data_IF_948484094704
#
_entry.id   IF_948484094704
#
_cell.length_a   1.000
_cell.length_b   1.000
_cell.length_c   1.000
_cell.angle_alpha   90.00
_cell.angle_beta   90.00
_cell.angle_gamma   90.00
#
_symmetry.space_group_name_H-M   'P 1'
#
loop_
_entity.id
_entity.type
_entity.pdbx_description
1 polymer ?
#
# COMPACT_ATOMS: atom_id res chain seq x y z
N UNK A 1 47.79 -14.01 53.38
CA UNK A 1 46.34 -13.37 53.93
C UNK A 1 45.20 -12.97 52.99
N UNK A 2 44.40 -13.41 52.69
CA UNK A 2 42.75 -13.05 51.84
C UNK A 2 43.09 -12.02 51.17
N UNK A 3 42.63 -12.79 50.09
CA UNK A 3 42.04 -12.01 48.70
C UNK A 3 40.85 -11.43 49.12
N UNK A 4 40.39 -9.98 48.45
CA UNK A 4 38.95 -9.28 48.59
C UNK A 4 38.90 -9.00 46.82
N UNK A 5 37.85 -9.81 46.47
CA UNK A 5 36.84 -9.50 45.21
C UNK A 5 35.97 -8.59 45.63
N UNK A 6 36.06 -7.10 45.05
CA UNK A 6 34.92 -6.37 45.25
C UNK A 6 34.25 -7.33 43.40
N UNK A 7 32.86 -7.03 44.10
CA UNK A 7 31.73 -7.46 43.07
C UNK A 7 30.73 -6.84 43.54
N UNK A 8 31.16 -6.13 42.48
CA UNK A 8 29.99 -4.89 41.83
C UNK A 8 29.07 -5.32 41.43
N UNK A 9 28.30 -5.33 41.75
CA UNK A 9 26.54 -5.56 41.36
C UNK A 9 26.06 -4.82 41.09
N UNK A 10 25.78 -4.88 39.52
CA UNK A 10 25.16 -4.07 38.43
C UNK A 10 23.97 -4.18 38.97
N UNK A 11 23.28 -3.31 39.41
CA UNK A 11 21.98 -2.66 39.48
C UNK A 11 21.23 -2.15 38.28
N UNK A 12 21.00 -2.44 36.96
CA UNK A 12 19.79 -1.79 36.48
C UNK A 12 19.20 -1.11 36.44
N UNK A 13 18.91 -0.20 35.62
CA UNK A 13 17.38 0.85 36.64
C UNK A 13 16.38 0.02 35.96
N UNK A 14 15.38 -0.66 36.80
CA UNK A 14 14.08 -0.86 35.95
C UNK A 14 13.20 0.05 35.58
N UNK A 15 13.26 1.09 34.88
CA UNK A 15 12.38 1.81 34.86
C UNK A 15 10.68 1.21 34.68
N UNK A 16 10.30 1.10 35.41
CA UNK A 16 8.89 0.52 35.11
C UNK A 16 7.61 1.47 34.39
N UNK A 17 7.62 0.92 33.25
CA UNK A 17 6.22 1.75 32.54
C UNK A 17 5.09 0.66 33.58
N UNK A 18 5.05 1.50 34.29
CA UNK A 18 3.65 0.84 35.21
C UNK A 18 2.46 1.24 34.56
N UNK A 19 1.68 0.51 33.45
CA UNK A 19 0.19 0.52 33.09
C UNK A 19 -0.10 0.00 33.71
N UNK A 20 -1.15 0.91 34.91
CA UNK A 20 -2.43 0.63 36.13
C UNK A 20 -3.82 0.44 34.79
N UNK A 21 -4.12 -0.64 34.38
CA UNK A 21 -4.96 -1.70 34.51
C UNK A 21 -6.30 -1.15 33.38
N UNK A 22 -6.27 -1.01 32.09
CA UNK A 22 -7.28 -1.79 31.44
C UNK A 22 -7.84 -2.82 31.64
N UNK A 23 -8.33 -3.29 32.07
CA UNK A 23 -9.48 -4.76 32.13
C UNK A 23 -9.46 -5.07 30.73
N UNK A 24 -8.01 -5.63 30.21
CA UNK A 24 -8.67 -6.76 29.01
C UNK A 24 -9.40 -7.67 29.30
N UNK A 25 -10.41 -7.49 28.49
CA UNK A 25 -11.89 -9.22 29.01
C UNK A 25 -11.37 -9.64 27.59
N UNK A 26 -10.29 -10.56 27.55
CA UNK A 26 -9.63 -11.64 26.54
C UNK A 26 -10.55 -12.81 26.63
N UNK A 27 -12.37 -12.44 25.91
CA UNK A 27 -12.94 -13.30 25.24
C UNK A 27 -13.72 -13.22 24.17
N UNK A 28 -13.78 -13.80 23.74
CA UNK A 28 -14.89 -13.44 21.78
C UNK A 28 -14.37 -12.61 21.33
N UNK A 29 -12.97 -13.14 20.18
CA UNK A 29 -12.74 -13.05 18.92
C UNK A 29 -13.51 -14.10 18.22
N UNK A 30 -15.65 -14.03 17.93
CA UNK A 30 -16.43 -14.42 17.78
C UNK A 30 -16.18 -15.03 16.18
N UNK A 31 -15.97 -15.78 15.98
CA UNK A 31 -16.39 -16.60 13.89
C UNK A 31 -17.66 -15.89 13.67
N UNK A 32 -18.13 -15.62 12.63
CA UNK A 32 -19.52 -15.58 11.77
C UNK A 32 -20.05 -17.05 11.93
N UNK A 33 -20.83 -17.65 12.78
CA UNK A 33 -21.68 -18.62 12.68
C UNK A 33 -22.77 -17.49 11.82
N UNK A 34 -23.18 -18.44 10.62
CA UNK A 34 -24.47 -18.16 10.29
C UNK A 34 -26.18 -19.04 10.84
N UNK A 35 -26.71 -18.34 11.36
CA UNK A 35 -28.15 -18.52 12.30
C UNK A 35 -29.40 -18.04 10.75
N UNK A 36 -29.95 -19.35 10.49
CA UNK A 36 -30.87 -19.38 9.90
C UNK A 36 -31.79 -19.16 10.67
N UNK A 37 -33.53 -18.94 10.48
CA UNK A 37 -35.20 -19.26 11.03
C UNK A 37 -35.49 -18.47 11.52
N UNK A 38 -36.33 -17.72 11.53
CA UNK A 38 -37.98 -17.61 11.49
C UNK A 38 -38.58 -17.32 12.54
N UNK A 39 -40.04 -16.90 12.37
CA UNK A 39 -40.62 -16.76 11.17
C UNK A 39 -41.74 -15.42 12.15
N UNK A 40 -41.83 -14.72 10.99
CA UNK A 40 -43.31 -13.95 11.30
C UNK A 40 -44.18 -13.45 9.89
N UNK A 41 -45.44 -13.96 9.74
CA UNK A 41 -46.24 -14.21 8.47
C UNK A 41 -47.27 -13.04 8.41
N UNK A 42 -47.06 -12.09 7.57
CA UNK A 42 -48.43 -11.61 6.88
C UNK A 42 -48.19 -11.77 5.16
N UNK A 43 -49.65 -12.20 4.96
CA UNK A 43 -49.90 -12.02 3.38
C UNK A 43 -49.34 -11.50 1.94
N UNK A 44 -49.10 -12.44 0.70
CA UNK A 44 -49.13 -12.34 -0.25
C UNK A 44 -50.67 -12.37 -1.14
N UNK A 45 -50.81 -11.16 -1.83
CA UNK A 45 -51.87 -10.52 -2.78
C UNK A 45 -51.00 -11.00 -3.85
N UNK A 46 -51.65 -12.01 -5.24
CA UNK A 46 -51.49 -12.27 -5.91
C UNK A 46 -51.46 -11.18 -7.56
N UNK A 47 -49.90 -11.06 -8.50
CA UNK A 47 -50.09 -10.86 -10.00
C UNK A 47 -50.87 -10.15 -10.39
N UNK A 48 -50.43 -9.25 -11.49
CA UNK A 48 -49.33 -9.71 -12.63
C UNK A 48 -49.05 -8.92 -13.49
N UNK A 49 -48.00 -9.10 -14.23
CA UNK A 49 -47.19 -8.77 -15.37
C UNK A 49 -48.00 -7.92 -16.21
N UNK A 50 -47.98 -6.87 -17.32
CA UNK A 50 -47.75 -7.15 -18.49
C UNK A 50 -46.21 -6.31 -19.14
N UNK A 51 -46.30 -7.32 -20.68
CA UNK A 51 -45.58 -6.41 -21.69
C UNK A 51 -45.99 -5.14 -21.83
N UNK A 52 -44.82 -4.42 -22.55
CA UNK A 52 -44.57 -3.76 -23.90
C UNK A 52 -43.36 -2.48 -24.19
N UNK A 53 -42.38 -2.66 -24.96
CA UNK A 53 -42.15 -1.56 -26.14
C UNK A 53 -42.63 -0.15 -26.14
N UNK A 54 -41.66 0.87 -26.65
CA UNK A 54 -41.24 2.26 -27.10
C UNK A 54 -41.28 2.62 -26.32
N UNK A 55 -40.05 4.04 -26.50
CA UNK A 55 -39.72 4.40 -27.75
C UNK A 55 -39.08 6.10 -27.49
N UNK A 56 -37.99 6.40 -28.05
CA UNK A 56 -37.66 7.98 -28.08
C UNK A 56 -36.72 8.49 -26.73
N UNK A 57 -35.81 8.67 -26.82
CA UNK A 57 -34.97 9.63 -27.41
C UNK A 57 -34.54 11.54 -26.50
N UNK A 58 -33.38 11.41 -27.00
CA UNK A 58 -32.78 12.40 -26.94
C UNK A 58 -32.14 13.01 -25.46
N UNK A 59 -30.77 12.80 -25.14
CA UNK A 59 -30.15 14.19 -25.09
C UNK A 59 -29.34 14.24 -23.49
N UNK A 60 -27.92 13.87 -23.43
CA UNK A 60 -26.68 14.35 -23.23
C UNK A 60 -25.14 13.82 -23.38
N UNK A 61 -24.66 14.91 -24.26
CA UNK A 61 -23.22 14.58 -24.76
C UNK A 61 -22.47 14.59 -23.14
N UNK A 62 -21.93 13.91 -22.91
CA UNK A 62 -20.88 13.64 -21.77
C UNK A 62 -19.99 13.21 -21.98
N UNK A 63 -18.71 13.65 -22.77
CA UNK A 63 -17.43 13.43 -22.15
C UNK A 63 -16.99 11.88 -21.98
N UNK A 64 -16.80 10.93 -22.67
CA UNK A 64 -16.27 9.80 -22.85
C UNK A 64 -15.02 9.83 -21.65
N UNK A 65 -15.04 9.36 -20.75
CA UNK A 65 -14.02 8.86 -19.65
C UNK A 65 -13.61 7.87 -20.66
N UNK A 66 -12.16 7.44 -20.54
CA UNK A 66 -11.25 5.97 -20.90
C UNK A 66 -12.31 5.32 -20.97
N UNK A 67 -13.13 4.17 -21.43
CA UNK A 67 -13.28 3.26 -20.86
C UNK A 67 -12.81 2.07 -20.14
N UNK A 68 -12.98 1.15 -19.23
CA UNK A 68 -12.47 0.51 -18.36
C UNK A 68 -11.96 -0.59 -19.90
N UNK A 69 -10.77 -0.62 -20.08
CA UNK A 69 -9.83 -1.49 -20.96
C UNK A 69 -10.81 -2.88 -21.52
N UNK A 70 -11.42 -3.19 -20.43
CA UNK A 70 -11.90 -4.71 -20.27
C UNK A 70 -13.82 -4.51 -20.92
N UNK A 71 -14.00 -4.06 -21.24
CA UNK A 71 -15.36 -3.81 -21.99
C UNK A 71 -15.38 -3.20 -23.30
N UNK A 72 -13.98 -2.68 -24.10
CA UNK A 72 -13.53 -2.60 -25.37
C UNK A 72 -12.72 -3.56 -25.73
N UNK A 73 -12.25 -4.29 -24.91
CA UNK A 73 -11.69 -6.08 -25.32
C UNK A 73 -11.74 -7.21 -24.20
N UNK A 74 -12.57 -7.50 -24.28
CA UNK A 74 -13.32 -8.80 -23.80
C UNK A 74 -11.93 -9.54 -23.59
N UNK A 75 -11.64 -9.96 -22.25
CA UNK A 75 -10.80 -11.02 -22.43
C UNK A 75 -11.59 -11.98 -21.76
N UNK A 76 -10.65 -13.32 -22.23
CA UNK A 76 -11.06 -14.40 -22.15
C UNK A 76 -10.63 -15.52 -21.06
N UNK A 77 -11.34 -16.01 -20.35
CA UNK A 77 -11.13 -16.95 -19.01
C UNK A 77 -9.79 -17.20 -18.88
N UNK A 78 -8.94 -18.18 -19.31
CA UNK A 78 -8.39 -18.59 -19.63
C UNK A 78 -6.94 -17.34 -19.67
N UNK A 79 -6.76 -16.29 -20.22
CA UNK A 79 -5.84 -15.32 -20.62
C UNK A 79 -6.24 -14.05 -19.32
N UNK A 80 -7.36 -14.15 -18.61
CA UNK A 80 -7.64 -13.07 -17.45
C UNK A 80 -6.43 -13.47 -15.97
N UNK A 81 -6.48 -15.02 -15.43
CA UNK A 81 -5.58 -15.25 -14.73
C UNK A 81 -4.37 -14.68 -14.97
N UNK A 82 -3.79 -14.62 -16.30
CA UNK A 82 -2.28 -14.35 -16.86
C UNK A 82 -1.99 -12.99 -16.49
N UNK A 83 -3.01 -12.18 -17.01
CA UNK A 83 -3.27 -10.41 -17.23
C UNK A 83 -3.21 -9.97 -15.52
N UNK A 84 -4.16 -10.62 -14.57
CA UNK A 84 -4.07 -10.80 -13.07
C UNK A 84 -3.13 -10.57 -12.74
N UNK A 85 -1.99 -11.83 -12.94
CA UNK A 85 -0.64 -12.17 -12.43
C UNK A 85 0.69 -10.55 -13.12
N UNK A 86 0.10 -10.45 -14.46
CA UNK A 86 0.88 -9.10 -14.90
C UNK A 86 1.07 -7.65 -13.82
N UNK A 87 -0.63 -7.60 -13.92
CA UNK A 87 -0.81 -6.22 -13.20
C UNK A 87 -0.06 -6.19 -11.52
N UNK A 88 -0.50 -7.28 -11.22
CA UNK A 88 0.28 -7.98 -9.76
C UNK A 88 1.52 -7.60 -9.70
N UNK A 89 2.39 -8.32 -10.59
CA UNK A 89 4.13 -8.34 -10.70
C UNK A 89 4.15 -6.61 -11.20
N UNK A 90 3.65 -5.79 -11.70
CA UNK A 90 3.71 -4.43 -12.21
C UNK A 90 3.15 -3.59 -11.13
N UNK A 91 2.44 -4.27 -10.04
CA UNK A 91 2.57 -3.30 -8.34
C UNK A 91 3.68 -3.51 -7.27
N UNK A 92 4.86 -2.17 -7.13
CA UNK A 92 5.44 -2.83 -6.06
C UNK A 92 4.69 -3.23 -5.01
N UNK A 93 4.29 -4.23 -4.62
CA UNK A 93 4.23 -4.80 -3.36
C UNK A 93 5.64 -4.12 -2.42
N UNK A 94 5.24 -3.24 -0.94
CA UNK A 94 6.22 -3.15 -0.77
C UNK A 94 6.02 -4.49 0.55
N UNK A 95 7.08 -5.04 0.61
CA UNK A 95 7.02 -6.54 1.29
C UNK A 95 7.27 -5.95 3.29
N UNK A 96 6.86 -6.66 3.96
CA UNK A 96 6.71 -6.32 5.47
C UNK A 96 8.38 -6.70 6.03
N UNK A 97 8.94 -5.74 6.80
CA UNK A 97 10.23 -6.77 7.12
C UNK A 97 10.55 -7.09 8.90
N UNK A 98 11.13 -7.71 9.26
CA UNK A 98 11.28 -8.14 10.32
C UNK A 98 12.68 -7.10 10.64
N UNK A 99 12.09 -5.91 11.85
CA UNK A 99 13.38 -4.85 11.71
C UNK A 99 14.47 -5.40 13.01
N UNK A 100 15.76 -4.98 12.21
CA UNK A 100 16.98 -5.20 13.13
C UNK A 100 17.80 -4.65 13.27
N UNK A 101 17.74 -2.75 12.29
CA UNK A 101 18.28 -1.72 12.55
C UNK A 101 17.34 -0.58 12.70
N UNK A 102 17.36 0.40 13.30
CA UNK A 102 16.84 1.60 13.01
C UNK A 102 17.83 2.66 12.56
N UNK A 103 17.53 3.99 11.67
CA UNK A 103 18.67 4.92 11.59
C UNK A 103 17.60 6.26 11.16
N UNK A 104 17.93 7.22 11.47
CA UNK A 104 16.85 8.67 11.90
C UNK A 104 18.32 9.27 11.47
N UNK A 105 18.91 9.70 10.47
CA UNK A 105 19.78 10.96 9.84
C UNK A 105 19.47 12.37 10.48
N UNK A 106 18.37 12.99 10.60
CA UNK A 106 18.10 14.34 11.17
C UNK A 106 18.45 14.30 12.39
N UNK A 107 18.85 12.86 12.88
CA UNK A 107 19.49 12.99 14.73
C UNK A 107 20.68 12.04 14.64
N UNK A 108 21.60 11.79 13.72
CA UNK A 108 22.42 11.08 13.48
C UNK A 108 22.13 10.04 14.50
N UNK A 109 21.64 9.26 14.31
CA UNK A 109 20.99 7.90 15.30
C UNK A 109 21.02 6.96 14.27
N UNK A 110 22.06 5.64 15.02
CA UNK A 110 22.06 4.69 14.24
C UNK A 110 21.83 3.16 15.49
N UNK A 111 20.86 2.39 15.37
CA UNK A 111 21.01 1.76 16.52
C UNK A 111 20.38 0.54 16.24
N UNK A 112 21.05 -0.81 16.96
CA UNK A 112 20.11 -2.37 16.97
C UNK A 112 18.81 -2.16 17.31
N UNK A 113 18.02 -3.06 16.78
CA UNK A 113 16.20 -3.09 17.04
C UNK A 113 16.38 -4.29 17.28
N UNK A 114 15.54 -4.87 19.12
CA UNK A 114 15.73 -6.01 19.62
C UNK A 114 14.04 -6.11 19.79
N UNK A 115 13.64 -7.12 19.95
CA UNK A 115 12.26 -7.88 19.75
C UNK A 115 11.72 -7.82 21.22
N UNK A 116 10.68 -7.24 21.42
CA UNK A 116 10.10 -7.03 22.58
C UNK A 116 8.28 -7.58 23.08
N UNK A 117 8.20 -7.74 23.88
CA UNK A 117 7.29 -8.72 24.45
C UNK A 117 6.42 -7.72 25.31
N UNK A 118 5.29 -8.53 25.57
CA UNK A 118 4.26 -7.99 26.46
C UNK A 118 4.38 -8.67 28.44
N UNK A 119 4.61 -7.61 28.95
CA UNK A 119 4.74 -8.67 30.60
C UNK A 119 3.57 -8.88 30.72
N UNK A 120 4.01 -9.84 32.32
CA UNK A 120 2.62 -10.77 32.75
C UNK A 120 1.23 -9.50 33.37
N UNK A 121 1.77 -7.98 33.99
CA UNK A 121 1.44 -6.77 33.98
C UNK A 121 0.20 -6.31 32.98
N UNK A 122 0.48 -6.54 31.58
CA UNK A 122 0.27 -6.23 30.27
C UNK A 122 1.32 -5.17 29.59
N UNK A 123 2.19 -4.32 30.66
CA UNK A 123 2.81 -3.63 29.83
C UNK A 123 3.95 -4.21 28.65
N UNK A 124 4.34 -3.46 28.06
CA UNK A 124 5.00 -3.31 26.51
C UNK A 124 6.97 -3.61 27.54
N UNK A 125 7.38 -4.85 27.02
CA UNK A 125 8.58 -4.69 27.61
C UNK A 125 9.46 -3.87 27.03
N UNK A 126 10.16 -3.12 27.75
CA UNK A 126 11.18 -2.11 27.62
C UNK A 126 13.02 -2.44 27.07
N UNK A 127 13.58 -1.97 26.35
CA UNK A 127 14.91 -2.65 25.85
C UNK A 127 15.85 -2.45 27.54
N UNK A 128 16.71 -3.39 27.90
CA UNK A 128 17.40 -3.75 28.85
C UNK A 128 18.47 -2.30 28.93
N UNK A 129 19.28 -1.92 27.44
CA UNK A 129 19.95 -0.91 27.23
C UNK A 129 19.59 0.07 26.54
N UNK A 130 20.09 1.10 27.35
CA UNK A 130 19.91 2.53 26.34
C UNK A 130 20.34 3.49 25.53
N UNK A 131 21.37 2.22 24.84
CA UNK A 131 21.79 2.54 23.63
C UNK A 131 20.88 1.81 22.17
N UNK A 132 19.54 0.61 23.07
CA UNK A 132 18.84 -0.17 22.14
C UNK A 132 17.89 0.22 21.67
N UNK A 133 16.67 0.30 20.81
CA UNK A 133 15.60 0.25 20.57
C UNK A 133 14.55 -0.90 20.54
N UNK A 134 13.48 -0.74 20.93
CA UNK A 134 13.00 -1.92 21.30
C UNK A 134 11.19 -2.00 19.90
N UNK A 135 11.28 -3.26 19.35
CA UNK A 135 10.16 -3.47 18.47
C UNK A 135 8.86 -4.16 19.30
N UNK A 136 7.59 -3.98 18.92
CA UNK A 136 6.65 -4.48 19.73
C UNK A 136 6.32 -5.47 18.85
N UNK A 137 7.14 -6.88 18.91
CA UNK A 137 6.40 -7.84 18.34
C UNK A 137 5.31 -8.37 18.10
N UNK A 138 4.54 -8.37 18.86
CA UNK A 138 3.05 -8.99 19.41
C UNK A 138 2.27 -7.88 18.41
N UNK A 139 2.54 -6.45 18.25
CA UNK A 139 1.85 -5.93 16.96
C UNK A 139 2.09 -5.96 15.41
N UNK A 140 1.86 -4.71 14.51
CA UNK A 140 1.82 -4.89 13.43
C UNK A 140 3.06 -4.82 12.94
N UNK A 141 3.99 -5.47 11.91
CA UNK A 141 5.21 -5.76 11.50
C UNK A 141 5.12 -4.29 10.36
N UNK A 142 6.67 -3.49 10.38
CA UNK A 142 6.50 -2.26 9.75
C UNK A 142 6.79 -3.19 7.83
N UNK A 143 5.75 -2.03 7.84
CA UNK A 143 5.68 -2.14 6.02
C UNK A 143 3.98 -2.84 5.97
N UNK A 144 3.55 -3.83 6.68
CA UNK A 144 1.88 -4.23 6.95
C UNK A 144 1.26 -2.91 7.17
N UNK A 145 -0.14 -2.77 6.64
CA UNK A 145 -1.53 -2.13 7.08
C UNK A 145 -1.80 -1.92 8.43
N UNK A 146 -1.44 -0.66 8.96
CA UNK A 146 -1.57 -0.81 10.37
C UNK A 146 -0.27 0.10 11.14
N UNK A 147 -0.26 0.25 12.27
CA UNK A 147 0.61 0.72 13.42
C UNK A 147 1.83 -0.53 13.90
N UNK A 148 3.05 -0.24 13.54
CA UNK A 148 4.63 -0.70 13.73
C UNK A 148 4.91 -0.18 14.96
N UNK A 149 4.99 -0.47 16.10
CA UNK A 149 5.99 0.53 16.94
C UNK A 149 7.14 -0.08 17.91
N UNK A 150 8.13 1.13 17.91
CA UNK A 150 9.46 1.27 18.67
C UNK A 150 9.34 1.93 20.03
N UNK A 151 10.55 1.73 20.70
CA UNK A 151 10.01 1.99 21.92
C UNK A 151 11.97 2.58 22.15
N UNK A 152 12.11 3.26 23.09
CA UNK A 152 13.51 3.84 23.25
C UNK A 152 13.46 4.91 24.46
N UNK A 153 14.45 4.74 25.56
CA UNK A 153 15.14 5.42 26.71
C UNK A 153 15.11 6.74 26.02
N UNK A 154 14.55 7.52 26.84
CA UNK A 154 14.98 9.18 26.68
C UNK A 154 16.14 9.42 27.33
N UNK A 155 16.23 8.83 28.48
CA UNK A 155 17.95 9.58 28.97
C UNK A 155 17.92 8.20 30.15
N UNK A 156 19.34 8.48 31.05
CA UNK A 156 19.36 7.18 31.75
C UNK A 156 20.35 7.99 33.09
N UNK A 157 20.88 7.99 34.22
CA UNK A 157 21.27 8.26 35.11
C UNK A 157 22.99 8.74 34.70
N UNK A 158 23.40 8.30 33.17
CA UNK A 158 24.61 8.70 33.05
C UNK A 158 24.55 9.84 32.08
N UNK A 159 23.26 9.96 31.38
CA UNK A 159 23.26 11.04 30.49
C UNK A 159 22.00 11.27 29.52
N UNK A 160 21.88 11.40 28.27
CA UNK A 160 20.95 10.75 26.99
C UNK A 160 21.05 10.02 26.96
N UNK A 161 19.92 9.17 26.11
CA UNK A 161 19.38 8.18 25.90
C UNK A 161 19.31 8.06 24.06
N UNK A 162 19.57 7.04 23.75
CA UNK A 162 18.84 6.42 22.48
C UNK A 162 18.03 7.87 21.67
N UNK A 163 16.48 7.82 21.87
CA UNK A 163 15.65 8.53 22.11
C UNK A 163 15.39 9.95 22.77
N UNK A 164 16.66 10.37 23.32
CA UNK A 164 16.25 11.90 23.94
C UNK A 164 16.40 13.20 23.02
N UNK A 165 16.68 12.64 21.63
CA UNK A 165 16.47 13.72 21.07
C UNK A 165 15.21 14.08 19.85
N UNK A 166 14.46 12.80 20.15
CA UNK A 166 12.91 12.37 19.17
C UNK A 166 12.24 13.87 19.35
N UNK A 167 12.02 14.92 20.17
CA UNK A 167 11.52 16.02 19.99
C UNK A 167 11.82 17.37 19.02
N UNK A 168 12.85 16.67 18.42
CA UNK A 168 14.01 17.71 17.53
C UNK A 168 13.37 17.62 15.79
N UNK A 169 12.41 16.39 16.02
CA UNK A 169 12.07 16.00 14.53
C UNK A 169 11.37 16.57 14.08
N UNK A 170 10.94 16.83 12.46
CA UNK A 170 9.65 17.71 11.70
C UNK A 170 9.19 16.94 11.53
N UNK A 171 8.18 17.09 11.00
CA UNK A 171 7.62 16.38 9.49
C UNK A 171 8.10 16.51 8.50
N UNK A 172 8.39 15.45 7.29
CA UNK A 172 9.26 14.95 6.65
C UNK A 172 10.30 14.46 6.87
N UNK A 173 10.85 14.55 7.90
CA UNK A 173 12.45 13.74 8.93
C UNK A 173 11.72 11.99 8.13
N UNK A 174 13.08 11.49 7.57
CA UNK A 174 12.88 10.17 7.39
C UNK A 174 13.62 9.32 8.66
N UNK A 175 12.51 8.17 8.95
CA UNK A 175 13.13 6.80 9.34
C UNK A 175 13.39 5.84 8.84
N UNK A 176 14.34 4.78 8.98
CA UNK A 176 14.87 4.67 7.98
C UNK A 176 15.13 2.95 8.83
N UNK A 177 14.07 1.94 8.86
CA UNK A 177 13.87 0.65 9.34
C UNK A 177 14.67 -0.66 8.39
N UNK A 178 15.56 -1.20 8.70
CA UNK A 178 16.71 -2.27 8.17
C UNK A 178 16.41 -3.63 8.58
N UNK A 179 15.93 -4.81 7.45
CA UNK A 179 16.31 -6.24 7.86
C UNK A 179 17.39 -6.72 8.12
N UNK A 180 17.90 -7.81 8.37
CA UNK A 180 19.16 -8.36 8.98
C UNK A 180 19.30 -9.00 7.53
N UNK A 181 19.05 -9.07 6.20
CA UNK A 181 19.20 -9.07 4.87
C UNK A 181 19.48 -7.91 4.16
N UNK A 182 19.66 -7.21 4.99
CA UNK A 182 19.56 -5.23 3.77
C UNK A 182 18.18 -5.03 3.18
N UNK A 183 16.89 -5.68 3.65
CA UNK A 183 16.00 -4.99 2.99
C UNK A 183 15.83 -3.56 4.03
N UNK A 184 15.33 -2.64 3.49
CA UNK A 184 15.47 -1.47 4.24
C UNK A 184 13.66 -0.87 3.60
N UNK A 185 12.97 -0.27 4.94
CA UNK A 185 11.82 0.46 4.80
C UNK A 185 12.26 2.16 5.33
N UNK A 186 11.83 3.20 4.53
CA UNK A 186 12.00 4.41 4.70
C UNK A 186 10.70 5.26 5.26
N UNK A 187 10.50 5.81 6.71
CA UNK A 187 9.08 6.15 6.93
C UNK A 187 9.25 7.36 7.27
N UNK A 188 8.14 8.27 6.68
CA UNK A 188 8.57 9.76 6.91
C UNK A 188 7.31 9.84 7.93
N UNK A 189 8.07 10.96 8.67
CA UNK A 189 7.18 11.54 10.34
C UNK A 189 6.31 12.30 9.33
N UNK A 190 4.91 12.20 10.35
CA UNK A 190 3.92 12.86 10.08
C UNK A 190 3.47 14.09 11.02
N UNK A 191 3.52 13.75 12.23
CA UNK A 191 2.94 14.60 13.87
C UNK A 191 3.95 13.88 14.85
N UNK A 192 4.25 14.79 15.68
CA UNK A 192 4.88 14.52 16.93
C UNK A 192 3.59 15.02 18.40
N UNK A 193 3.22 14.26 18.69
CA UNK A 193 2.18 14.22 19.83
C UNK A 193 2.81 14.14 21.45
N UNK A 194 2.60 14.65 22.37
CA UNK A 194 2.60 14.86 23.88
C UNK A 194 1.67 14.20 24.68
N UNK A 195 1.36 13.11 25.10
CA UNK A 195 0.59 12.46 25.96
C UNK A 195 0.65 12.65 27.74
N UNK A 196 -0.21 12.77 28.48
CA UNK A 196 0.08 11.85 29.57
C UNK A 196 0.34 10.37 29.70
N UNK A 197 1.02 10.05 30.44
CA UNK A 197 1.58 8.53 30.66
C UNK A 197 -0.02 7.81 30.54
N UNK A 198 -1.00 8.44 31.31
CA UNK A 198 -2.47 7.70 31.73
C UNK A 198 -2.95 7.89 30.60
N UNK A 199 -2.78 8.62 29.68
CA UNK A 199 -3.58 9.57 28.89
C UNK A 199 -3.38 8.98 27.29
N UNK A 200 -2.27 8.29 27.30
CA UNK A 200 -2.08 7.34 25.99
C UNK A 200 -3.10 7.40 25.15
N UNK A 201 -3.08 7.50 23.73
CA UNK A 201 -4.57 6.88 22.59
C UNK A 201 -4.00 5.83 22.46
N UNK A 202 -3.77 4.66 23.12
CA UNK A 202 -3.63 3.22 23.12
C UNK A 202 -3.79 2.69 21.82
N UNK A 203 -5.12 3.04 21.26
CA UNK A 203 -5.74 2.35 20.13
C UNK A 203 -5.41 2.95 18.81
N UNK A 204 -4.67 4.19 19.45
CA UNK A 204 -4.56 4.91 18.08
C UNK A 204 -2.61 4.99 18.12
N UNK A 205 -1.53 4.19 18.80
CA UNK A 205 -0.63 4.02 19.06
C UNK A 205 0.04 2.37 18.57
N UNK A 206 -1.16 2.06 19.22
CA UNK A 206 -0.78 0.33 19.07
C UNK A 206 -1.69 -0.22 18.29
N UNK A 207 -2.68 -0.15 17.24
CA UNK A 207 -3.99 -0.35 17.04
C UNK A 207 -3.84 -0.70 15.62
N UNK A 208 -5.32 -0.35 14.95
CA UNK A 208 -5.19 -0.85 13.19
C UNK A 208 -5.35 0.38 12.50
N UNK A 209 -4.45 1.07 11.56
CA UNK A 209 -4.83 1.77 10.37
C UNK A 209 -4.71 1.25 9.22
N UNK A 210 -5.35 2.71 7.98
CA UNK A 210 -5.19 2.49 6.98
C UNK A 210 -4.58 2.57 6.29
N UNK A 211 -3.49 3.44 6.88
CA UNK A 211 -2.09 3.76 5.94
C UNK A 211 -0.69 2.37 6.94
N UNK A 212 0.14 2.42 6.35
CA UNK A 212 1.07 1.99 6.67
C UNK A 212 2.29 2.53 7.77
N UNK A 213 2.04 2.45 9.15
CA UNK A 213 2.68 3.62 9.92
C UNK A 213 3.74 2.97 10.77
N UNK A 214 4.55 3.92 11.47
CA UNK A 214 5.87 3.26 12.40
C UNK A 214 5.46 4.51 13.54
N UNK A 215 4.81 4.15 14.57
CA UNK A 215 4.92 4.55 15.08
C UNK A 215 6.48 5.00 16.56
N UNK A 216 7.21 5.97 16.79
CA UNK A 216 8.25 5.71 17.49
C UNK A 216 7.88 6.30 19.20
N UNK A 217 7.93 5.66 20.46
CA UNK A 217 7.72 6.24 21.81
C UNK A 217 8.47 6.22 22.53
N UNK A 218 9.06 7.19 23.45
CA UNK A 218 9.85 7.80 24.84
C UNK A 218 9.17 8.32 25.63
N UNK A 219 9.73 8.57 26.47
CA UNK A 219 9.46 9.18 27.86
C UNK A 219 9.49 10.80 27.55
N UNK A 220 8.96 11.68 28.19
CA UNK A 220 8.76 12.88 28.08
C UNK A 220 8.81 13.69 29.23
N UNK A 221 8.81 15.29 29.20
CA UNK A 221 8.69 16.27 30.13
C UNK A 221 9.98 16.11 31.04
N UNK A 222 9.35 17.05 32.48
CA UNK A 222 10.48 17.02 33.52
C UNK A 222 10.29 16.07 34.38
N UNK A 223 11.60 15.36 34.57
CA UNK A 223 11.08 14.01 35.39
C UNK A 223 11.10 14.46 36.49
N UNK A 224 10.25 13.49 36.99
CA UNK A 224 9.60 14.10 38.82
C UNK A 224 10.39 13.07 39.45
N UNK A 225 11.62 13.68 40.49
CA UNK A 225 12.18 12.89 41.45
C UNK A 225 11.96 11.92 42.32
N UNK A 226 10.44 13.30 42.64
CA UNK A 226 9.48 11.99 44.11
C UNK A 226 9.15 10.61 43.49
N UNK A 227 8.45 10.71 42.16
CA UNK A 227 7.61 9.31 41.89
C UNK A 227 8.96 8.61 40.89
N UNK A 228 10.09 8.78 40.73
CA UNK A 228 11.10 8.03 39.74
C UNK A 228 10.78 8.42 38.47
N UNK A 229 9.55 9.66 37.56
CA UNK A 229 8.98 9.10 36.67
C UNK A 229 8.60 10.26 35.51
N UNK A 230 8.91 10.15 34.30
CA UNK A 230 8.34 11.14 33.63
C UNK A 230 7.16 10.98 33.40
N UNK A 231 6.12 12.37 33.35
CA UNK A 231 5.15 12.79 33.51
C UNK A 231 3.93 12.07 32.09
N UNK A 232 4.57 12.30 30.57
CA UNK A 232 4.13 12.03 29.71
C UNK A 232 4.98 11.54 28.36
N UNK A 233 4.66 10.70 27.65
CA UNK A 233 4.87 10.32 26.19
C UNK A 233 5.19 10.89 24.90
N UNK A 234 6.28 10.77 24.59
CA UNK A 234 6.46 11.69 22.95
C UNK A 234 6.10 10.54 22.10
N UNK A 235 5.26 10.21 21.04
CA UNK A 235 4.65 9.64 19.83
C UNK A 235 5.47 10.69 19.10
N UNK A 236 5.93 9.90 17.90
CA UNK A 236 6.22 10.62 16.60
C UNK A 236 5.43 9.18 15.49
N UNK A 237 4.38 9.92 14.99
CA UNK A 237 3.95 9.29 13.71
C UNK A 237 4.02 9.50 12.57
N UNK A 238 4.88 8.21 11.94
CA UNK A 238 5.29 8.24 10.77
C UNK A 238 4.44 7.20 9.76
N UNK A 239 4.53 7.56 8.63
CA UNK A 239 3.67 6.83 7.13
C UNK A 239 5.31 6.36 6.34
N UNK A 240 5.30 4.89 5.91
CA UNK A 240 5.67 4.22 4.70
C UNK A 240 5.84 5.15 3.82
N UNK A 241 6.72 5.82 3.17
CA UNK A 241 7.51 6.06 1.98
C UNK A 241 7.16 5.34 1.18
N UNK A 242 6.23 4.94 0.19
CA UNK A 242 5.94 4.12 -0.84
C UNK A 242 6.90 4.50 -2.35
N UNK A 243 8.49 4.11 -2.49
CA UNK A 243 8.49 4.77 -3.40
C UNK A 243 7.64 4.23 -4.61
N UNK A 244 7.15 4.97 -5.04
CA UNK A 244 6.54 4.96 -6.62
C UNK A 244 8.01 4.66 -7.14
N UNK A 245 8.31 3.14 -7.64
CA UNK A 245 8.73 2.30 -8.53
C UNK A 245 8.53 2.88 -9.49
N UNK A 246 9.98 3.61 -10.43
CA UNK A 246 9.76 4.04 -11.57
C UNK A 246 9.18 3.57 -12.81
N UNK A 247 7.81 3.98 -12.57
CA UNK A 247 6.58 3.09 -13.71
C UNK A 247 7.75 3.46 -14.70
N UNK A 248 8.27 1.60 -15.22
CA UNK A 248 8.81 2.23 -17.04
C UNK A 248 7.90 2.32 -17.50
N UNK A 249 7.91 3.14 -18.15
CA UNK A 249 6.60 3.51 -19.19
C UNK A 249 6.60 2.68 -20.10
N UNK A 250 5.76 1.28 -19.94
CA UNK A 250 5.53 0.58 -20.96
C UNK A 250 4.87 0.92 -22.30
N UNK A 251 4.86 1.41 -23.61
CA UNK A 251 4.86 1.71 -24.68
C UNK A 251 4.81 0.26 -25.51
N UNK A 252 3.76 -0.23 -25.73
CA UNK A 252 3.17 -1.46 -27.23
C UNK A 252 4.39 -1.04 -28.24
N UNK A 253 4.42 -2.18 -28.98
CA UNK A 253 5.30 -2.31 -30.07
C UNK A 253 3.63 -2.18 -31.32
N UNK A 254 4.12 -0.78 -32.25
CA UNK A 254 3.30 -1.02 -32.98
C UNK A 254 3.12 -2.58 -34.16
N UNK A 255 1.54 -2.42 -34.58
CA UNK A 255 1.51 -3.63 -35.19
C UNK A 255 2.66 -3.82 -37.24
N UNK A 256 2.83 -4.33 -37.10
CA UNK A 256 2.93 -4.43 -38.34
C UNK A 256 2.46 -4.90 -39.78
N UNK A 257 2.84 -5.02 -41.11
CA UNK A 257 2.22 -5.40 -42.16
C UNK A 257 1.21 -5.46 -42.26
N UNK A 258 0.56 -3.26 -42.21
CA UNK A 258 -0.54 -3.44 -42.23
C UNK A 258 -0.42 -3.03 -43.61
N UNK A 259 -2.05 -3.60 -44.38
CA UNK A 259 -1.87 -4.06 -45.93
C UNK A 259 -3.65 -3.33 -46.12
N UNK A 260 -3.82 -2.75 -47.11
CA UNK A 260 -5.24 -2.92 -47.23
C UNK A 260 -5.27 -3.99 -49.13
N UNK A 261 -6.26 -4.91 -48.91
CA UNK A 261 -6.69 -5.72 -50.32
C UNK A 261 -8.52 -5.25 -50.27
N UNK A 262 -9.10 -4.88 -51.32
CA UNK A 262 -9.86 -4.35 -51.30
C UNK A 262 -10.74 -3.93 -50.53
N UNK A 263 -11.40 -4.04 -49.57
CA UNK A 263 -12.00 -3.55 -48.48
C UNK A 263 -11.49 -4.08 -46.90
N UNK A 264 -10.42 -5.08 -47.28
CA UNK A 264 -10.00 -5.43 -46.12
C UNK A 264 -9.20 -5.21 -45.62
N UNK A 265 -8.94 -4.31 -44.33
CA UNK A 265 -7.90 -4.18 -43.72
C UNK A 265 -6.97 -5.56 -42.78
N UNK A 266 -6.31 -5.15 -42.58
CA UNK A 266 -5.32 -6.71 -42.29
C UNK A 266 -4.03 -6.41 -41.41
N UNK A 267 -3.28 -6.96 -40.43
CA UNK A 267 -2.02 -6.85 -39.95
C UNK A 267 -1.40 -7.98 -39.26
N UNK A 268 -0.28 -7.81 -38.95
CA UNK A 268 0.42 -8.85 -37.91
C UNK A 268 0.30 -8.62 -36.83
N UNK A 269 0.12 -9.52 -35.96
CA UNK A 269 -0.13 -9.62 -34.34
C UNK A 269 1.43 -9.06 -33.89
N UNK A 270 1.27 -8.74 -32.71
CA UNK A 270 2.82 -8.10 -32.18
C UNK A 270 2.68 -9.12 -30.81
N UNK A 271 3.99 -9.81 -30.99
CA UNK A 271 3.77 -10.76 -30.28
C UNK A 271 4.09 -10.31 -28.55
N UNK A 272 3.39 -9.67 -27.98
CA UNK A 272 4.07 -9.14 -26.62
C UNK A 272 2.71 -9.83 -25.71
N UNK A 273 3.22 -10.19 -24.49
CA UNK A 273 2.17 -10.38 -23.45
C UNK A 273 1.26 -9.76 -23.00
N UNK A 274 1.44 -8.51 -23.13
CA UNK A 274 0.63 -7.16 -22.37
C UNK A 274 -0.75 -6.55 -23.24
N UNK A 275 -0.29 -7.33 -24.83
CA UNK A 275 -1.28 -6.73 -25.37
C UNK A 275 -2.59 -7.00 -25.16
N UNK A 276 -3.69 -6.25 -24.93
CA UNK A 276 -5.05 -6.92 -25.66
C UNK A 276 -5.83 -6.92 -26.33
N UNK A 277 -5.60 -5.79 -27.42
CA UNK A 277 -6.10 -5.67 -28.45
C UNK A 277 -5.42 -4.63 -29.58
N UNK A 278 -6.24 -4.31 -30.77
CA UNK A 278 -5.53 -3.08 -31.44
C UNK A 278 -6.73 -1.97 -31.42
N UNK A 279 -6.57 -0.93 -31.82
CA UNK A 279 -7.71 0.16 -32.32
C UNK A 279 -7.24 0.53 -33.59
N UNK A 280 -8.11 0.68 -34.41
CA UNK A 280 -8.09 1.36 -36.17
C UNK A 280 -9.12 2.86 -35.91
N UNK A 281 -7.89 3.62 -36.20
CA UNK A 281 -8.44 5.09 -36.73
C UNK A 281 -8.71 5.27 -38.15
N UNK A 282 -9.27 5.84 -38.73
CA UNK A 282 -9.51 6.62 -40.10
C UNK A 282 -9.34 8.02 -39.75
N UNK A 283 -8.30 8.67 -40.45
CA UNK A 283 -7.99 10.13 -40.70
C UNK A 283 -9.67 10.90 -41.41
N UNK A 284 -9.56 12.06 -40.83
CA UNK A 284 -10.40 12.59 -41.83
C UNK A 284 -9.95 14.12 -42.11
N UNK A 285 -10.50 14.44 -43.22
CA UNK A 285 -10.14 15.48 -43.83
C UNK A 285 -9.39 16.86 -43.35
N UNK A 286 -9.77 16.50 -42.26
CA UNK A 286 -9.41 17.79 -41.09
C UNK A 286 -8.01 17.52 -40.58
N UNK A 287 -7.48 16.63 -40.70
CA UNK A 287 -6.56 16.19 -40.23
C UNK A 287 -7.24 15.42 -38.47
N UNK A 288 -8.40 15.30 -38.28
CA UNK A 288 -8.63 14.40 -37.16
C UNK A 288 -8.55 13.12 -36.88
N UNK A 289 -8.14 12.13 -36.11
CA UNK A 289 -8.65 10.76 -36.29
C UNK A 289 -9.73 10.11 -35.34
N UNK A 290 -10.49 9.96 -36.36
CA UNK A 290 -11.97 8.82 -35.76
C UNK A 290 -11.63 7.11 -35.58
N UNK A 291 -11.45 6.95 -34.48
CA UNK A 291 -11.54 5.44 -33.81
C UNK A 291 -12.70 4.59 -34.29
N UNK A 292 -12.79 4.04 -35.48
CA UNK A 292 -13.58 3.02 -36.40
C UNK A 292 -13.90 1.25 -35.80
N UNK A 293 -12.68 1.07 -35.33
CA UNK A 293 -13.01 -0.34 -34.90
C UNK A 293 -11.74 -0.35 -33.64
N UNK A 294 -12.60 -1.62 -33.12
CA UNK A 294 -11.26 -2.29 -31.78
C UNK A 294 -11.23 -4.07 -31.85
N UNK A 295 -10.55 -4.15 -32.16
CA UNK A 295 -10.31 -5.94 -32.02
C UNK A 295 -9.54 -6.50 -30.71
N UNK A 296 -10.14 -7.47 -30.19
CA UNK A 296 -9.23 -8.19 -29.47
C UNK A 296 -7.78 -8.67 -29.51
N UNK A 297 -7.08 -9.02 -28.93
CA UNK A 297 -5.58 -10.08 -29.23
C UNK A 297 -6.15 -11.78 -29.80
N UNK A 298 -7.13 -11.98 -29.61
CA UNK A 298 -7.76 -13.57 -29.92
C UNK A 298 -8.68 -13.44 -31.05
N UNK A 299 -8.99 -12.15 -31.63
CA UNK A 299 -9.66 -12.50 -32.27
C UNK A 299 -8.83 -11.86 -34.20
N UNK A 300 -9.66 -12.14 -35.28
CA UNK A 300 -8.32 -11.92 -36.13
C UNK A 300 -8.01 -10.70 -36.39
N UNK A 301 -7.06 -10.58 -36.66
CA UNK A 301 -5.95 -9.36 -37.04
C UNK A 301 -6.22 -8.31 -38.31
N UNK A 302 -8.06 -8.42 -38.64
CA UNK A 302 -8.68 -7.68 -39.74
C UNK A 302 -10.08 -7.33 -39.70
N UNK A 303 -10.17 -5.98 -40.20
CA UNK A 303 -11.49 -5.18 -40.60
C UNK A 303 -12.21 -5.35 -42.06
N UNK A 304 -13.54 -5.34 -41.91
CA UNK A 304 -13.76 -4.74 -43.07
C UNK A 304 -13.99 -3.04 -43.23
N UNK A 305 -13.38 -1.88 -44.45
CA UNK A 305 -13.52 -0.56 -44.42
C UNK A 305 -14.34 -0.91 -45.37
N UNK A 306 -15.03 0.71 -45.12
CA UNK A 306 -16.11 1.43 -46.09
C UNK A 306 -15.09 1.76 -47.47
N UNK A 307 -14.12 2.58 -47.17
CA UNK A 307 -13.32 3.88 -47.90
C UNK A 307 -12.07 2.84 -47.92
N UNK A 308 -11.50 2.39 -49.56
CA UNK A 308 -10.20 1.65 -49.16
C UNK A 308 -9.11 3.02 -49.99
N UNK A 309 -9.70 4.07 -50.29
CA UNK A 309 -8.82 4.66 -50.30
C UNK A 309 -8.62 6.02 -49.56
N UNK A 310 -9.19 5.92 -48.11
CA UNK A 310 -9.05 6.73 -46.66
C UNK A 310 -7.65 6.89 -46.18
N UNK A 311 -6.80 7.21 -45.34
CA UNK A 311 -6.06 7.20 -44.61
C UNK A 311 -6.52 6.08 -43.38
N UNK A 312 -5.55 5.03 -43.01
CA UNK A 312 -6.17 4.57 -41.96
C UNK A 312 -4.33 4.12 -41.26
N UNK A 313 -5.11 3.56 -39.35
CA UNK A 313 -3.65 3.79 -38.71
C UNK A 313 -3.92 2.98 -37.83
N UNK A 314 -3.41 2.13 -37.55
CA UNK A 314 -3.67 1.05 -36.34
C UNK A 314 -2.47 1.15 -35.12
N UNK A 315 -3.01 1.10 -33.83
CA UNK A 315 -2.24 1.19 -32.63
C UNK A 315 -2.23 -0.55 -31.97
N UNK A 316 -1.33 -0.93 -31.39
CA UNK A 316 -1.72 -1.73 -30.22
C UNK A 316 -2.02 -1.38 -29.13
N UNK A 317 -2.66 -1.99 -28.25
CA UNK A 317 -2.96 -1.64 -26.80
C UNK A 317 -2.76 -2.45 -25.89
N UNK A 318 -2.71 -1.93 -25.22
CA UNK A 318 -1.59 -2.89 -23.56
C UNK A 318 -3.04 -3.09 -22.55
N UNK A 319 -2.34 -3.73 -22.05
CA UNK A 319 -3.91 -3.44 -20.44
C UNK A 319 -4.29 -2.80 -19.41
N UNK A 320 -2.94 -1.77 -19.04
CA UNK A 320 -3.21 -1.03 -19.16
C UNK A 320 -3.29 0.80 -19.64
N UNK A 321 -4.09 -0.02 -21.05
CA UNK A 321 -4.62 1.11 -21.58
C UNK A 321 -3.68 2.17 -22.80
N UNK A 322 -2.29 1.67 -22.33
CA UNK A 322 -1.61 2.73 -23.13
C UNK A 322 -1.77 2.27 -24.59
N UNK A 323 -1.17 2.77 -25.72
CA UNK A 323 -1.11 2.48 -27.01
C UNK A 323 0.27 2.78 -27.51
N UNK A 324 0.37 2.41 -29.14
CA UNK A 324 1.72 1.85 -29.41
C UNK A 324 1.66 3.38 -30.33
N UNK A 325 2.72 3.45 -31.10
CA UNK A 325 2.91 4.31 -32.11
C UNK A 325 1.85 3.93 -33.61
N UNK A 326 1.21 4.56 -34.44
CA UNK A 326 0.27 4.53 -35.37
C UNK A 326 0.88 3.94 -36.26
N UNK A 327 0.70 2.53 -37.07
CA UNK A 327 0.78 2.08 -38.12
C UNK A 327 0.11 2.60 -38.98
N UNK A 328 0.97 2.58 -40.37
CA UNK A 328 -0.19 3.14 -42.02
C UNK A 328 -0.39 1.65 -42.85
N UNK A 329 -1.17 1.76 -43.64
CA UNK A 329 -0.73 0.60 -44.29
C UNK A 329 0.74 0.57 -45.28
N UNK A 330 1.57 -0.17 -45.66
CA UNK A 330 2.47 -0.23 -46.17
C UNK A 330 3.66 0.31 -45.51
N UNK A 331 3.68 0.64 -43.85
CA UNK A 331 4.85 0.78 -43.12
C UNK A 331 5.76 -0.64 -42.78
N UNK A 332 6.88 -0.97 -43.03
CA UNK A 332 7.72 -2.13 -42.85
C UNK A 332 7.80 -2.10 -41.23
#
# INVERSE_FOLDING_TARGET
MKKTILLSMLTGLIVFIIGYGAIVAAENWGEPEASINSEETVEADALPSPDAEGDEMLGSVENQKAGDSKEEFPILERDRERFEKLLAEQTPETASITPAAISIPALNIEAPIIEMGILDDGAMEVPENVDEVGWFKPGIKPGDVGNAVLAGHVDSYDGPAIFFELRSLEPGDEIIVTAEDGEALTFSVKALESYPTDGAPIKEIFGPSSSKGLNLITCTGSFNRETGQYPDRLVVYTELVEEEAEEIEYIPYPPSHVEITGKQLSWHAVRDAEIVGYRTYKELEDGTKEQVSSVSYYERKSITIDDPGASYHITSVSIDGKESEAAAPGSE
#
